data_IF_022536630762
#
_entry.id   IF_022536630762
#
_cell.length_a   1.000
_cell.length_b   1.000
_cell.length_c   1.000
_cell.angle_alpha   90.00
_cell.angle_beta   90.00
_cell.angle_gamma   90.00
#
_symmetry.space_group_name_H-M   'P 1'
#
loop_
_entity.id
_entity.type
_entity.pdbx_description
1 polymer ?
#
# COMPACT_ATOMS: atom_id res chain seq x y z
N UNK A 1 26.59 25.14 28.00
CA UNK A 1 25.68 25.79 27.33
C UNK A 1 25.66 25.41 25.76
N UNK A 2 26.44 24.98 24.99
CA UNK A 2 26.89 24.50 23.22
C UNK A 2 25.90 22.95 23.50
N UNK A 3 26.28 22.36 23.97
CA UNK A 3 25.74 21.02 24.02
C UNK A 3 23.90 20.82 24.05
N UNK A 4 23.79 21.95 24.72
CA UNK A 4 21.80 21.73 24.97
C UNK A 4 21.41 21.93 23.51
N UNK A 5 21.72 23.01 22.89
CA UNK A 5 21.38 23.27 21.66
C UNK A 5 21.45 22.44 20.37
N UNK A 6 22.88 21.16 20.61
CA UNK A 6 22.76 20.26 19.65
C UNK A 6 22.13 18.97 19.96
N UNK A 7 21.43 19.05 21.51
CA UNK A 7 20.45 17.55 21.55
C UNK A 7 19.08 18.16 21.16
N UNK A 8 18.53 19.48 21.62
CA UNK A 8 17.51 20.38 20.98
C UNK A 8 17.51 19.87 19.43
N UNK A 9 18.47 20.02 18.50
CA UNK A 9 18.09 20.15 17.39
C UNK A 9 18.00 18.47 16.78
N UNK A 10 18.99 18.00 17.33
CA UNK A 10 19.03 16.15 17.10
C UNK A 10 17.15 16.50 17.54
N UNK A 11 16.43 16.51 18.22
CA UNK A 11 14.99 16.13 19.04
C UNK A 11 14.06 17.03 17.54
N UNK A 12 14.59 17.93 17.43
CA UNK A 12 13.74 18.67 16.69
C UNK A 12 13.52 17.96 15.38
N UNK A 13 14.57 17.52 14.77
CA UNK A 13 15.04 16.85 13.69
C UNK A 13 14.43 15.07 13.48
N UNK A 14 14.68 14.72 14.44
CA UNK A 14 14.08 13.56 14.80
C UNK A 14 12.87 13.22 15.52
N UNK A 15 12.18 13.96 15.78
CA UNK A 15 10.73 13.77 16.07
C UNK A 15 9.71 14.28 15.05
N UNK A 16 10.20 14.58 13.68
CA UNK A 16 9.18 14.58 12.79
C UNK A 16 9.35 13.59 11.81
N UNK A 17 10.77 12.86 12.22
CA UNK A 17 11.22 11.40 11.59
C UNK A 17 10.71 10.60 12.18
N UNK A 18 10.67 10.28 13.37
CA UNK A 18 9.96 9.36 14.35
C UNK A 18 8.45 9.56 14.31
N UNK A 19 7.91 10.80 14.00
CA UNK A 19 6.61 10.85 13.50
C UNK A 19 5.94 10.50 12.12
N UNK A 20 6.26 10.78 11.07
CA UNK A 20 6.52 10.28 10.17
C UNK A 20 6.91 8.71 9.87
N UNK A 21 7.93 7.74 10.48
CA UNK A 21 8.22 6.80 10.34
C UNK A 21 7.15 6.02 11.08
N UNK A 22 6.21 6.44 12.34
CA UNK A 22 5.25 5.57 12.89
C UNK A 22 3.86 5.91 12.47
N UNK A 23 3.66 6.47 11.64
CA UNK A 23 2.47 6.66 11.03
C UNK A 23 2.69 6.01 9.50
N UNK A 24 3.95 5.45 9.10
CA UNK A 24 3.99 4.53 7.36
C UNK A 24 4.70 3.12 8.31
N UNK A 25 4.48 2.79 9.18
CA UNK A 25 4.55 1.32 10.09
C UNK A 25 3.45 0.66 10.61
N UNK A 26 2.66 1.31 10.98
CA UNK A 26 1.31 0.71 11.57
C UNK A 26 0.08 0.40 10.83
N UNK A 27 0.12 -0.91 10.61
CA UNK A 27 -0.71 -1.20 10.01
C UNK A 27 -2.14 -0.89 10.49
N UNK A 28 -2.90 -0.02 9.64
CA UNK A 28 -4.02 0.62 10.10
C UNK A 28 -5.35 -0.11 9.91
N UNK A 29 -6.74 -0.69 10.62
CA UNK A 29 -7.10 -0.96 10.15
C UNK A 29 -8.44 0.07 10.07
N UNK A 30 -9.56 -0.53 9.49
CA UNK A 30 -10.92 0.44 9.28
C UNK A 30 -11.73 -0.63 9.65
N UNK A 31 -12.12 -0.60 10.55
CA UNK A 31 -13.38 -0.45 11.30
C UNK A 31 -14.93 -0.22 10.78
N UNK A 32 -15.94 -1.05 10.51
CA UNK A 32 -16.91 -0.40 9.96
C UNK A 32 -17.84 -0.93 10.69
N UNK A 33 -18.71 -0.01 11.47
CA UNK A 33 -20.30 -0.42 12.34
C UNK A 33 -21.32 -0.37 11.37
N UNK A 34 -21.98 -1.31 11.04
CA UNK A 34 -23.12 -0.97 9.46
C UNK A 34 -24.82 -1.66 10.56
N UNK A 35 -25.49 -0.70 10.86
CA UNK A 35 -26.74 -1.18 11.29
C UNK A 35 -27.96 -1.49 10.58
N UNK A 36 -28.28 -2.64 10.40
CA UNK A 36 -29.75 -2.93 10.22
C UNK A 36 -31.68 -2.23 10.57
N UNK A 37 -31.36 -1.20 9.80
CA UNK A 37 -32.17 0.02 9.90
C UNK A 37 -33.21 -0.24 9.28
N UNK A 38 -33.55 -1.53 8.77
CA UNK A 38 -35.32 -1.85 7.82
C UNK A 38 -36.16 -2.02 8.92
N UNK A 39 -36.81 -2.01 8.66
CA UNK A 39 -38.19 -2.14 9.86
C UNK A 39 -38.80 -3.32 9.90
N UNK A 40 -38.94 -4.75 10.62
CA UNK A 40 -40.24 -5.41 10.19
C UNK A 40 -41.51 -4.57 10.20
N UNK A 41 -42.31 -4.59 9.21
CA UNK A 41 -43.66 -4.75 9.24
C UNK A 41 -44.76 -3.79 10.86
N UNK A 42 -45.05 -3.28 10.73
CA UNK A 42 -46.19 -2.18 10.96
C UNK A 42 -46.92 -2.45 12.52
N UNK A 43 -46.44 -3.96 13.04
CA UNK A 43 -47.19 -3.81 14.82
C UNK A 43 -46.25 -4.50 15.81
N UNK A 44 -44.92 -4.66 15.01
CA UNK A 44 -43.70 -5.24 15.83
C UNK A 44 -42.61 -4.34 16.27
N UNK A 45 -42.39 -3.52 17.37
CA UNK A 45 -41.45 -2.77 17.33
C UNK A 45 -39.67 -3.03 17.50
N UNK A 46 -39.38 -3.37 16.19
CA UNK A 46 -37.90 -3.72 16.16
C UNK A 46 -37.08 -2.78 16.17
N UNK A 47 -37.21 -1.19 15.80
CA UNK A 47 -36.23 -0.34 15.92
C UNK A 47 -36.24 0.08 16.80
N UNK A 48 -36.44 0.25 17.96
CA UNK A 48 -36.19 0.51 19.63
C UNK A 48 -35.07 -0.33 19.97
N UNK A 49 -35.32 -1.99 20.36
CA UNK A 49 -34.41 -2.76 20.76
C UNK A 49 -32.90 -2.67 20.31
N UNK A 50 -32.71 -2.19 18.94
CA UNK A 50 -31.37 -1.86 18.70
C UNK A 50 -30.46 -1.18 19.50
N UNK A 51 -31.07 -0.20 19.71
CA UNK A 51 -30.63 1.52 20.28
C UNK A 51 -30.93 1.05 21.87
N UNK A 52 -31.98 0.35 22.44
CA UNK A 52 -32.12 0.03 23.67
C UNK A 52 -31.51 -0.82 24.44
N UNK A 53 -31.10 -2.04 23.67
CA UNK A 53 -30.53 -3.41 24.19
C UNK A 53 -29.07 -3.31 24.69
N UNK A 54 -29.11 -3.47 26.12
CA UNK A 54 -27.72 -2.84 26.73
C UNK A 54 -26.71 -4.24 25.96
N UNK A 55 -27.67 -5.76 25.72
CA UNK A 55 -26.12 -6.90 25.47
C UNK A 55 -25.57 -6.43 24.18
N UNK A 56 -26.68 -6.00 23.16
CA UNK A 56 -25.95 -5.52 21.89
C UNK A 56 -24.75 -4.64 22.24
N UNK A 57 -24.43 -3.76 23.11
CA UNK A 57 -23.51 -2.63 23.34
C UNK A 57 -22.42 -3.50 24.22
N UNK A 58 -22.71 -4.35 25.29
CA UNK A 58 -21.79 -4.88 25.75
C UNK A 58 -21.06 -5.58 24.73
N UNK A 59 -21.93 -6.48 23.67
CA UNK A 59 -20.87 -7.22 22.81
C UNK A 59 -20.30 -6.48 21.87
N UNK A 60 -20.80 -5.27 21.53
CA UNK A 60 -19.87 -4.25 20.00
C UNK A 60 -18.80 -4.04 21.60
N UNK A 61 -18.98 -3.52 22.86
CA UNK A 61 -17.50 -3.28 23.44
C UNK A 61 -16.38 -4.41 23.20
N UNK A 62 -17.04 -5.60 23.67
CA UNK A 62 -16.47 -6.61 23.80
C UNK A 62 -15.60 -7.23 22.29
N UNK A 63 -16.24 -6.68 21.46
CA UNK A 63 -16.17 -7.40 19.80
C UNK A 63 -14.74 -5.92 19.75
N UNK A 64 -15.30 -4.89 19.80
CA UNK A 64 -14.74 -3.90 19.33
C UNK A 64 -13.58 -3.07 20.11
N UNK A 65 -13.20 -3.46 21.16
CA UNK A 65 -12.42 -2.40 22.44
C UNK A 65 -11.56 -4.03 23.24
N UNK A 66 -12.91 -4.82 23.97
CA UNK A 66 -12.48 -5.63 25.02
C UNK A 66 -11.20 -7.04 24.57
N UNK A 67 -11.88 -7.28 23.46
CA UNK A 67 -12.13 -9.08 23.01
C UNK A 67 -12.53 -10.01 23.37
N UNK A 68 -12.04 -11.23 22.80
CA UNK A 68 -12.18 -12.67 23.10
C UNK A 68 -10.87 -13.04 23.88
N UNK A 69 -10.83 -14.18 24.89
CA UNK A 69 -10.12 -14.78 24.79
C UNK A 69 -9.05 -15.56 23.77
N UNK A 70 -9.48 -15.76 22.81
CA UNK A 70 -8.68 -16.29 21.50
C UNK A 70 -8.86 -15.23 20.87
N UNK A 71 -9.50 -13.84 20.31
CA UNK A 71 -10.02 -13.18 19.43
C UNK A 71 -9.37 -11.37 19.64
N UNK A 72 -7.89 -11.19 19.39
CA UNK A 72 -8.41 -10.06 20.30
C UNK A 72 -9.33 -8.54 19.35
N UNK A 73 -9.26 -7.41 20.39
CA UNK A 73 -10.17 -6.63 19.78
C UNK A 73 -9.72 -6.25 18.89
N UNK A 74 -11.06 -6.06 17.67
CA UNK A 74 -11.09 -5.31 16.50
C UNK A 74 -10.47 -3.92 16.07
N UNK A 75 -10.75 -3.29 16.84
CA UNK A 75 -10.33 -1.43 17.03
C UNK A 75 -9.03 -1.10 18.00
N UNK A 76 -8.31 -0.80 17.83
CA UNK A 76 -7.13 0.30 18.56
C UNK A 76 -6.96 1.98 18.08
N UNK A 77 -5.89 2.30 18.94
CA UNK A 77 -5.99 3.96 18.63
C UNK A 77 -5.39 3.76 17.55
N UNK A 78 -5.84 4.87 16.74
CA UNK A 78 -5.04 5.36 15.16
C UNK A 78 -5.83 4.15 14.24
N UNK A 79 -6.57 3.40 14.24
CA UNK A 79 -7.66 2.71 13.21
C UNK A 79 -8.37 3.82 13.30
N UNK A 80 -8.75 3.46 11.60
CA UNK A 80 -10.05 4.35 11.34
C UNK A 80 -11.46 3.46 11.57
N UNK A 81 -12.32 4.31 11.41
CA UNK A 81 -13.86 4.30 11.75
C UNK A 81 -14.87 4.78 11.14
N UNK A 82 -15.72 3.70 10.62
CA UNK A 82 -16.71 4.05 9.63
C UNK A 82 -18.26 4.01 10.18
N UNK A 83 -19.24 4.11 10.42
CA UNK A 83 -20.67 4.10 10.68
C UNK A 83 -21.45 4.48 9.47
N UNK A 84 -22.50 3.09 9.32
CA UNK A 84 -23.15 3.33 8.62
C UNK A 84 -24.57 2.24 9.17
N UNK A 85 -25.36 2.85 8.07
CA UNK A 85 -27.14 2.33 8.00
C UNK A 85 -27.27 1.88 7.03
N UNK A 86 -27.88 0.64 6.76
CA UNK A 86 -28.53 0.08 5.57
C UNK A 86 -30.15 -0.02 5.52
N UNK A 87 -31.09 0.26 5.46
CA UNK A 87 -31.93 0.32 4.51
C UNK A 87 -33.04 0.87 3.17
N UNK A 88 -33.62 0.24 2.76
CA UNK A 88 -34.62 0.95 1.39
C UNK A 88 -35.75 1.01 1.81
N UNK A 89 -36.63 2.13 1.39
CA UNK A 89 -37.43 2.57 1.43
C UNK A 89 -38.32 2.28 0.02
N UNK A 90 -39.94 1.63 0.29
CA UNK A 90 -40.42 0.81 -1.12
C UNK A 90 -40.26 2.11 -1.91
N UNK A 91 -40.27 3.42 -2.26
CA UNK A 91 -40.19 4.43 -3.03
C UNK A 91 -38.58 4.98 -3.38
N UNK A 92 -37.49 4.53 -2.72
CA UNK A 92 -36.36 5.03 -3.10
C UNK A 92 -35.37 4.09 -3.82
N UNK A 93 -34.46 4.54 -4.32
CA UNK A 93 -33.50 3.64 -5.23
C UNK A 93 -31.94 3.71 -4.52
N UNK A 94 -31.60 2.55 -4.80
CA UNK A 94 -30.55 1.90 -4.63
C UNK A 94 -28.89 3.04 -3.95
N UNK A 95 -29.13 4.04 -4.46
CA UNK A 95 -28.50 5.44 -4.35
C UNK A 95 -28.45 5.58 -2.56
N UNK A 96 -29.79 4.80 -2.59
CA UNK A 96 -30.41 5.90 -0.72
C UNK A 96 -29.90 4.14 -0.03
N UNK A 97 -29.52 3.24 -0.33
CA UNK A 97 -29.55 1.98 0.56
C UNK A 97 -28.51 2.19 1.73
N UNK A 98 -27.89 2.48 1.37
CA UNK A 98 -26.71 2.71 2.74
C UNK A 98 -26.10 4.32 2.66
N UNK A 99 -26.45 4.66 4.18
CA UNK A 99 -26.16 5.51 4.37
C UNK A 99 -25.48 5.92 5.75
N UNK A 100 -24.51 6.93 5.64
CA UNK A 100 -23.01 7.48 6.28
C UNK A 100 -23.55 7.96 7.47
N UNK A 101 -23.76 7.13 8.49
CA UNK A 101 -24.09 8.01 9.89
C UNK A 101 -23.50 9.57 10.42
N UNK A 102 -24.16 10.15 11.04
CA UNK A 102 -23.39 11.10 11.33
C UNK A 102 -23.58 11.74 13.04
N UNK A 103 -22.77 12.23 13.81
CA UNK A 103 -23.00 12.66 15.10
C UNK A 103 -23.43 13.48 15.37
N UNK A 104 -24.14 13.73 16.56
CA UNK A 104 -25.76 14.90 17.22
C UNK A 104 -24.94 16.35 16.28
N UNK A 105 -23.56 16.54 16.25
CA UNK A 105 -23.20 17.71 15.86
C UNK A 105 -23.31 17.99 14.00
N UNK A 106 -23.51 16.56 13.56
CA UNK A 106 -23.42 16.72 11.78
C UNK A 106 -22.03 16.35 11.59
N UNK A 107 -21.23 15.97 12.23
CA UNK A 107 -20.11 15.23 11.49
C UNK A 107 -20.07 14.11 10.90
N UNK A 108 -19.98 13.45 10.05
CA UNK A 108 -20.06 11.91 9.47
C UNK A 108 -19.08 11.39 10.04
N UNK A 109 -19.30 10.38 10.26
CA UNK A 109 -18.58 9.13 10.70
C UNK A 109 -18.24 8.26 9.28
N UNK A 110 -17.41 8.78 8.84
CA UNK A 110 -16.66 7.97 7.95
C UNK A 110 -14.96 8.42 8.31
N UNK A 111 -14.07 7.60 7.86
CA UNK A 111 -13.24 7.19 8.44
C UNK A 111 -12.55 8.52 9.76
N UNK A 112 -13.73 8.27 10.41
CA UNK A 112 -12.95 9.03 11.96
C UNK A 112 -12.22 8.12 12.69
N UNK A 113 -10.94 8.96 13.59
CA UNK A 113 -9.68 7.97 14.34
C UNK A 113 -10.27 8.42 15.54
N UNK A 114 -11.07 8.11 16.15
CA UNK A 114 -11.76 7.76 17.93
C UNK A 114 -10.57 7.33 18.56
N UNK A 115 -10.32 7.67 19.67
CA UNK A 115 -9.25 6.91 20.73
C UNK A 115 -10.36 5.41 21.03
N UNK A 116 -9.84 4.99 21.73
CA UNK A 116 -10.90 3.76 23.00
C UNK A 116 -11.47 4.24 23.71
N UNK A 117 -11.28 5.88 24.29
CA UNK A 117 -12.31 5.91 25.31
C UNK A 117 -12.79 7.03 24.67
N UNK A 118 -12.78 7.94 23.44
CA UNK A 118 -13.59 7.75 22.79
C UNK A 118 -15.26 7.26 21.81
N UNK A 119 -14.26 6.30 21.68
CA UNK A 119 -15.06 5.06 20.73
C UNK A 119 -16.16 4.33 22.09
N UNK A 120 -15.44 3.93 23.47
CA UNK A 120 -16.21 3.62 24.34
C UNK A 120 -17.30 4.56 24.81
N UNK A 121 -16.82 5.83 25.46
CA UNK A 121 -17.57 6.97 25.89
C UNK A 121 -18.64 7.66 25.10
N UNK A 122 -17.92 8.09 24.09
CA UNK A 122 -19.00 8.74 23.35
C UNK A 122 -19.63 7.82 22.24
N UNK A 123 -19.09 7.68 21.70
CA UNK A 123 -19.70 6.61 20.37
C UNK A 123 -20.45 5.41 20.95
N UNK A 124 -19.92 4.62 21.60
CA UNK A 124 -20.67 3.20 22.23
C UNK A 124 -21.95 3.76 23.38
N UNK A 125 -21.77 4.60 23.93
CA UNK A 125 -22.86 4.85 25.52
C UNK A 125 -23.46 6.00 25.20
N UNK A 126 -22.86 7.53 24.85
CA UNK A 126 -23.86 8.83 24.55
C UNK A 126 -24.31 8.72 24.02
N UNK A 127 -23.53 8.39 22.34
CA UNK A 127 -24.37 8.68 21.02
C UNK A 127 -24.99 7.68 20.67
N UNK A 128 -24.92 6.28 21.51
CA UNK A 128 -25.25 5.27 20.70
C UNK A 128 -26.79 5.67 20.34
N UNK A 129 -27.49 5.66 20.77
CA UNK A 129 -29.00 5.90 20.87
C UNK A 129 -29.17 6.67 19.80
N UNK A 130 -28.33 7.88 19.18
CA UNK A 130 -28.70 8.68 17.85
C UNK A 130 -28.38 7.71 16.59
N UNK A 131 -26.92 6.96 16.94
CA UNK A 131 -26.37 6.71 15.82
C UNK A 131 -27.54 5.37 15.31
N UNK A 132 -27.67 4.32 16.19
CA UNK A 132 -28.72 3.37 16.16
C UNK A 132 -30.31 3.50 15.37
N UNK A 133 -30.49 4.67 15.55
CA UNK A 133 -31.94 5.26 14.96
C UNK A 133 -31.75 6.14 13.79
N UNK A 134 -30.24 6.46 13.29
CA UNK A 134 -30.85 7.22 12.24
C UNK A 134 -30.59 6.30 10.63
N UNK A 135 -31.46 6.34 9.59
CA UNK A 135 -31.61 6.08 8.58
C UNK A 135 -33.02 5.24 8.50
N UNK A 136 -33.66 5.10 10.01
CA UNK A 136 -34.87 4.22 10.11
C UNK A 136 -36.40 4.74 9.44
N UNK A 137 -36.88 4.44 8.70
CA UNK A 137 -37.69 4.32 7.75
C UNK A 137 -39.48 4.03 8.54
N UNK A 138 -39.85 5.13 8.62
CA UNK A 138 -41.78 4.67 8.97
C UNK A 138 -42.38 3.81 8.08
N UNK A 139 -41.99 3.75 7.09
CA UNK A 139 -42.55 3.13 5.83
C UNK A 139 -42.28 1.93 5.57
N UNK A 140 -43.18 1.12 4.96
CA UNK A 140 -42.06 -0.33 4.52
C UNK A 140 -40.79 -0.43 4.08
N UNK A 141 -39.95 -0.78 4.51
CA UNK A 141 -38.71 -0.65 4.26
C UNK A 141 -38.04 -1.92 4.36
N UNK A 142 -37.13 -1.73 3.29
CA UNK A 142 -36.30 -3.36 3.49
C UNK A 142 -35.11 -3.47 3.38
N UNK A 143 -34.21 -4.47 3.90
CA UNK A 143 -33.52 -4.73 4.03
C UNK A 143 -32.60 -5.76 3.30
N UNK A 144 -31.14 -6.21 3.22
CA UNK A 144 -30.37 -7.16 2.10
C UNK A 144 -29.11 -7.21 2.62
N UNK A 145 -28.86 -8.08 3.41
CA UNK A 145 -27.89 -8.50 3.90
C UNK A 145 -26.45 -8.63 3.10
N UNK A 146 -27.36 -9.63 2.09
CA UNK A 146 -26.66 -10.01 0.89
C UNK A 146 -26.13 -8.56 0.27
N UNK A 147 -26.75 -7.83 -0.05
CA UNK A 147 -26.03 -6.45 -1.03
C UNK A 147 -25.73 -5.29 0.51
N UNK A 148 -25.91 -5.10 1.65
CA UNK A 148 -25.66 -4.24 2.37
C UNK A 148 -23.72 -4.66 2.12
N UNK A 149 -23.35 -5.47 2.12
CA UNK A 149 -21.74 -5.60 2.42
C UNK A 149 -21.14 -5.08 1.02
N UNK A 150 -21.39 -5.03 0.10
CA UNK A 150 -20.74 -4.41 -1.26
C UNK A 150 -21.01 -2.92 -1.12
N UNK A 151 -22.59 -2.64 -1.16
CA UNK A 151 -22.61 -0.89 -1.01
C UNK A 151 -22.38 -0.74 0.53
N UNK A 152 -21.78 -0.87 1.09
CA UNK A 152 -20.89 -0.25 2.62
C UNK A 152 -19.56 -0.27 1.94
N UNK A 153 -18.69 -0.80 1.40
CA UNK A 153 -17.83 -0.26 0.61
C UNK A 153 -18.10 1.09 -0.45
N UNK A 154 -18.66 1.10 -1.54
CA UNK A 154 -19.38 1.57 -1.94
C UNK A 154 -19.47 3.51 -1.56
N UNK A 155 -20.37 3.28 -0.42
CA UNK A 155 -20.66 4.16 0.42
C UNK A 155 -19.22 5.23 1.32
N UNK A 156 -18.48 4.07 1.52
CA UNK A 156 -17.28 4.19 2.02
C UNK A 156 -16.31 5.25 1.00
N UNK A 157 -15.93 4.98 -0.22
CA UNK A 157 -15.50 5.09 -1.22
C UNK A 157 -14.69 6.44 -0.62
N UNK A 158 -13.57 6.58 -0.93
CA UNK A 158 -12.71 7.87 -0.68
C UNK A 158 -11.21 7.13 -1.62
N UNK A 159 -11.37 8.83 -2.20
CA UNK A 159 -10.13 9.37 -3.15
C UNK A 159 -9.01 9.96 -2.16
N UNK A 160 -9.31 9.73 -0.74
CA UNK A 160 -8.28 10.26 0.14
C UNK A 160 -7.35 9.75 0.48
N UNK A 161 -6.28 10.93 0.67
CA UNK A 161 -4.76 10.27 1.53
C UNK A 161 -5.08 9.70 2.78
N UNK A 162 -5.68 10.44 3.76
CA UNK A 162 -6.34 9.96 4.81
C UNK A 162 -7.17 8.66 5.20
N UNK A 163 -7.74 8.14 4.26
CA UNK A 163 -8.63 7.11 4.39
C UNK A 163 -7.79 5.84 4.38
N UNK A 164 -6.96 5.79 4.21
CA UNK A 164 -5.78 4.66 3.93
C UNK A 164 -5.97 3.13 4.88
N UNK A 165 -6.29 2.09 4.49
CA UNK A 165 -6.04 1.40 5.59
C UNK A 165 -5.75 -0.25 4.87
N UNK A 166 -4.69 -0.83 5.74
CA UNK A 166 -4.66 -2.47 4.73
C UNK A 166 -4.95 -3.65 5.84
N UNK A 167 -6.31 -3.34 6.42
CA UNK A 167 -7.14 -4.28 6.82
C UNK A 167 -8.62 -4.02 6.74
N UNK A 168 -9.93 -4.52 6.74
CA UNK A 168 -11.16 -3.84 6.84
C UNK A 168 -11.37 -4.71 7.30
N UNK A 169 -12.74 -4.68 8.53
CA UNK A 169 -13.77 -5.24 9.15
C UNK A 169 -15.15 -4.56 9.27
N UNK A 170 -16.16 -5.62 8.83
CA UNK A 170 -17.30 -5.00 8.66
C UNK A 170 -17.90 -5.98 10.12
N UNK A 171 -18.78 -5.11 11.12
CA UNK A 171 -19.29 -5.75 12.05
C UNK A 171 -20.70 -5.12 11.79
N UNK A 172 -21.46 -6.04 11.28
CA UNK A 172 -23.05 -6.08 11.43
C UNK A 172 -24.11 -6.69 12.37
N UNK A 173 -25.19 -5.24 12.80
CA UNK A 173 -25.93 -5.53 13.57
C UNK A 173 -26.97 -5.70 12.55
N UNK A 174 -27.89 -7.13 13.02
CA UNK A 174 -28.89 -7.19 11.91
C UNK A 174 -29.94 -8.09 12.78
N UNK A 175 -31.24 -8.52 12.61
CA UNK A 175 -31.96 -9.85 13.11
C UNK A 175 -31.56 -10.61 12.21
N UNK A 176 -30.99 -10.77 11.15
CA UNK A 176 -30.34 -12.54 10.49
C UNK A 176 -32.03 -12.88 9.86
N UNK A 177 -33.07 -12.13 9.61
CA UNK A 177 -34.52 -12.08 9.45
C UNK A 177 -34.13 -12.19 7.94
N UNK A 178 -34.53 -12.71 7.07
CA UNK A 178 -34.93 -12.96 5.61
C UNK A 178 -33.55 -12.82 4.87
N UNK A 179 -32.31 -13.07 5.04
CA UNK A 179 -31.62 -12.37 4.60
C UNK A 179 -29.66 -12.40 4.63
N UNK A 180 -29.55 -12.93 3.53
CA UNK A 180 -27.72 -12.98 3.62
C UNK A 180 -26.80 -14.38 2.72
N UNK A 181 -27.71 -14.57 1.74
CA UNK A 181 -27.39 -16.02 1.00
C UNK A 181 -27.65 -15.83 -0.23
N UNK A 182 -28.91 -14.68 -0.82
CA UNK A 182 -29.52 -14.88 -2.33
C UNK A 182 -29.70 -13.17 -2.70
N UNK A 183 -28.60 -12.49 -2.92
CA UNK A 183 -29.37 -11.31 -2.94
C UNK A 183 -30.20 -11.17 -4.66
N UNK A 184 -30.48 -12.30 -5.68
CA UNK A 184 -31.28 -12.62 -6.42
C UNK A 184 -32.43 -12.06 -5.91
N UNK A 185 -32.72 -13.23 -5.28
CA UNK A 185 -34.00 -13.06 -4.08
C UNK A 185 -34.39 -11.98 -3.61
N UNK A 186 -33.24 -11.40 -2.30
CA UNK A 186 -33.53 -10.31 -1.78
C UNK A 186 -34.11 -9.31 -2.94
N UNK A 187 -33.45 -8.85 -3.87
CA UNK A 187 -34.09 -7.65 -4.71
C UNK A 187 -35.36 -8.29 -5.19
N UNK A 188 -35.68 -9.09 -5.65
CA UNK A 188 -37.25 -9.88 -6.28
C UNK A 188 -37.99 -9.53 -5.23
N UNK A 189 -37.72 -10.30 -4.07
CA UNK A 189 -38.55 -10.04 -2.73
C UNK A 189 -39.50 -8.24 -2.40
N UNK A 190 -37.96 -7.56 -2.65
CA UNK A 190 -38.54 -6.43 -3.30
C UNK A 190 -39.32 -5.65 -4.16
N UNK A 191 -39.09 -6.04 -5.23
CA UNK A 191 -39.61 -5.93 -6.56
C UNK A 191 -40.93 -6.14 -6.40
N UNK A 192 -41.14 -7.05 -5.43
CA UNK A 192 -42.59 -7.51 -5.45
C UNK A 192 -43.42 -6.78 -4.69
N UNK A 193 -42.72 -6.41 -3.77
CA UNK A 193 -43.78 -5.10 -2.38
C UNK A 193 -43.59 -3.73 -3.14
N UNK A 194 -42.74 -3.65 -3.71
CA UNK A 194 -41.75 -1.89 -3.97
C UNK A 194 -43.39 -1.54 -5.35
N UNK A 195 -43.64 -0.23 -5.39
CA UNK A 195 -44.29 0.48 -6.40
C UNK A 195 -44.24 0.23 -7.58
N UNK A 196 -44.72 -0.18 -8.62
CA UNK A 196 -44.61 -1.02 -9.68
C UNK A 196 -43.75 0.08 -11.01
N UNK A 197 -44.13 1.67 -10.68
CA UNK A 197 -43.54 2.25 -11.46
C UNK A 197 -42.22 2.79 -10.76
N UNK A 198 -41.50 2.08 -9.68
CA UNK A 198 -40.11 2.44 -9.38
C UNK A 198 -39.54 0.83 -8.58
N UNK A 199 -39.49 -0.36 -9.70
CA UNK A 199 -38.93 -1.56 -9.64
C UNK A 199 -36.86 -1.17 -9.71
N UNK A 200 -36.44 -1.55 -8.55
CA UNK A 200 -34.97 -2.15 -8.63
C UNK A 200 -34.32 -2.66 -10.16
N UNK A 201 -33.74 -2.28 -10.77
CA UNK A 201 -33.09 -2.79 -11.87
C UNK A 201 -31.77 -3.83 -11.39
N UNK A 202 -32.28 -5.04 -11.16
CA UNK A 202 -31.96 -6.40 -10.99
C UNK A 202 -30.45 -6.40 -11.71
N UNK A 203 -30.53 -6.34 -12.83
CA UNK A 203 -29.58 -6.83 -13.18
C UNK A 203 -28.04 -5.73 -13.35
N UNK A 204 -28.71 -4.20 -13.40
CA UNK A 204 -27.55 -3.50 -12.92
C UNK A 204 -26.75 -3.46 -11.37
N UNK A 205 -27.84 -4.24 -10.60
CA UNK A 205 -27.37 -4.29 -8.94
C UNK A 205 -26.33 -5.26 -9.06
N UNK A 206 -26.73 -6.57 -9.45
CA UNK A 206 -25.67 -8.00 -9.65
C UNK A 206 -24.87 -7.33 -10.14
N UNK A 207 -25.06 -7.00 -11.59
CA UNK A 207 -23.24 -6.54 -11.90
C UNK A 207 -22.33 -5.40 -11.19
N UNK A 208 -23.04 -4.79 -10.60
CA UNK A 208 -22.50 -4.12 -9.62
C UNK A 208 -21.97 -4.86 -8.36
N UNK A 209 -22.51 -5.99 -8.15
CA UNK A 209 -21.93 -6.14 -6.97
C UNK A 209 -20.90 -7.81 -7.11
N UNK A 210 -21.12 -8.08 -8.34
CA UNK A 210 -20.25 -8.79 -8.93
C UNK A 210 -18.97 -7.65 -9.55
N UNK A 211 -18.82 -6.81 -9.98
CA UNK A 211 -17.60 -5.95 -9.94
C UNK A 211 -16.87 -5.66 -8.57
N UNK A 212 -17.82 -5.30 -7.32
CA UNK A 212 -17.32 -5.57 -6.28
C UNK A 212 -16.47 -7.02 -5.43
N UNK A 213 -17.46 -7.68 -5.86
CA UNK A 213 -16.64 -9.15 -5.65
C UNK A 213 -15.89 -9.55 -6.40
N UNK A 214 -15.27 -9.32 -7.87
CA UNK A 214 -14.27 -9.45 -8.46
C UNK A 214 -13.15 -8.86 -7.57
N UNK A 215 -12.82 -7.47 -6.84
CA UNK A 215 -11.89 -7.17 -6.03
C UNK A 215 -12.23 -7.63 -4.30
N UNK A 216 -13.20 -8.10 -3.74
CA UNK A 216 -12.80 -8.57 -2.35
C UNK A 216 -13.70 -9.48 -2.29
N UNK A 217 -13.43 -10.42 -1.59
CA UNK A 217 -13.99 -11.14 -0.39
C UNK A 217 -14.51 -10.92 0.63
N UNK A 218 -15.87 -11.03 0.98
CA UNK A 218 -15.95 -11.20 2.57
C UNK A 218 -16.04 -12.09 3.04
N UNK A 219 -15.00 -12.35 3.93
CA UNK A 219 -14.66 -13.92 4.51
C UNK A 219 -15.66 -13.51 6.02
N UNK A 220 -16.63 -14.46 6.22
CA UNK A 220 -16.77 -14.12 7.85
C UNK A 220 -16.41 -14.74 8.80
N UNK A 221 -16.06 -14.74 10.13
CA UNK A 221 -15.70 -14.62 11.15
C UNK A 221 -16.33 -15.41 11.67
N UNK A 222 -16.99 -14.76 12.52
CA UNK A 222 -18.36 -15.17 13.70
C UNK A 222 -19.56 -14.31 14.34
N UNK A 223 -20.26 -14.92 14.29
CA UNK A 223 -21.75 -14.20 14.57
C UNK A 223 -21.70 -14.14 16.17
N UNK A 224 -22.53 -13.34 17.30
CA UNK A 224 -22.39 -12.93 18.49
C UNK A 224 -24.00 -12.55 18.80
N UNK A 225 -24.16 -13.87 19.44
CA UNK A 225 -26.23 -13.54 19.77
C UNK A 225 -26.33 -12.11 20.93
N UNK A 226 -27.20 -11.47 20.14
CA UNK A 226 -27.38 -9.93 20.86
C UNK A 226 -28.64 -10.12 21.26
N UNK A 227 -29.52 -11.48 21.24
CA UNK A 227 -30.93 -11.79 21.53
C UNK A 227 -31.51 -11.17 22.92
N UNK A 228 -32.33 -10.19 22.92
CA UNK A 228 -32.63 -9.95 24.72
C UNK A 228 -34.76 -9.79 24.31
N UNK A 229 -35.08 -10.71 25.42
CA UNK A 229 -36.45 -10.50 25.44
C UNK A 229 -37.18 -10.49 24.20
N UNK A 230 -37.04 -11.75 23.52
CA UNK A 230 -37.74 -12.56 22.52
C UNK A 230 -37.38 -11.84 20.98
N UNK A 231 -36.10 -10.54 20.67
CA UNK A 231 -35.91 -9.86 19.82
C UNK A 231 -34.92 -10.20 19.44
N UNK A 232 -34.75 -11.48 18.46
CA UNK A 232 -33.58 -11.72 17.40
C UNK A 232 -32.90 -10.54 17.16
N UNK A 233 -31.49 -10.41 17.29
CA UNK A 233 -30.39 -9.77 16.97
C UNK A 233 -29.08 -10.16 17.05
N UNK A 234 -28.26 -9.81 16.52
CA UNK A 234 -27.29 -10.55 16.07
C UNK A 234 -26.09 -9.53 15.73
N UNK A 235 -24.43 -9.32 16.17
CA UNK A 235 -23.43 -8.84 15.71
C UNK A 235 -22.77 -10.29 14.95
N UNK A 236 -22.89 -9.76 13.40
CA UNK A 236 -21.79 -10.55 12.43
C UNK A 236 -20.56 -9.49 12.25
N UNK A 237 -20.01 -10.58 12.13
CA UNK A 237 -17.84 -9.59 12.02
C UNK A 237 -17.40 -10.03 10.59
N UNK A 238 -17.13 -9.67 9.75
CA UNK A 238 -16.70 -10.17 8.58
C UNK A 238 -14.96 -9.17 8.00
N UNK A 239 -13.96 -10.29 8.19
CA UNK A 239 -13.14 -9.79 7.47
C UNK A 239 -13.20 -8.97 5.69
N UNK A 240 -12.46 -7.92 5.09
CA UNK A 240 -12.73 -7.90 3.72
C UNK A 240 -11.25 -8.11 3.56
N UNK A 241 -11.80 -8.87 2.42
CA UNK A 241 -9.78 -9.22 2.30
C UNK A 241 -10.04 -8.92 0.68
N UNK A 242 -8.41 -9.06 -0.29
CA UNK A 242 -8.14 -8.12 -1.26
C UNK A 242 -8.25 -9.58 -2.13
N UNK A 243 -8.84 -9.86 -3.31
CA UNK A 243 -8.83 -10.47 -3.91
C UNK A 243 -7.87 -10.89 -4.93
N UNK A 244 -6.79 -9.93 -4.84
CA UNK A 244 -5.51 -10.08 -5.78
C UNK A 244 -4.15 -10.45 -4.56
N UNK A 245 -4.51 -11.73 -4.55
CA UNK A 245 -3.82 -12.79 -3.79
C UNK A 245 -2.43 -13.49 -4.38
N UNK A 246 -2.65 -12.78 -5.85
CA UNK A 246 -1.57 -13.54 -6.67
C UNK A 246 -0.48 -12.43 -7.43
N UNK A 247 -1.37 -10.79 -6.67
CA UNK A 247 -0.57 -9.67 -7.15
C UNK A 247 1.04 -9.80 -7.24
N UNK A 248 1.54 -9.42 -7.98
CA UNK A 248 2.81 -8.93 -8.26
C UNK A 248 3.66 -7.78 -7.93
N UNK A 249 4.11 -7.45 -7.49
CA UNK A 249 4.79 -5.69 -7.49
C UNK A 249 5.21 -5.36 -8.85
N UNK A 250 5.39 -6.33 -10.08
CA UNK A 250 6.26 -5.39 -11.23
C UNK A 250 4.70 -5.42 -12.20
N UNK A 251 3.61 -5.55 -11.20
CA UNK A 251 2.41 -5.36 -12.16
C UNK A 251 2.17 -3.57 -12.29
N UNK A 252 2.62 -3.40 -11.12
CA UNK A 252 2.26 -1.65 -10.90
C UNK A 252 3.72 -0.76 -10.65
N UNK A 253 4.81 -1.91 -10.35
CA UNK A 253 6.27 -0.87 -10.54
C UNK A 253 7.31 -1.35 -11.15
N UNK A 254 7.36 -0.42 -12.21
CA UNK A 254 9.04 -1.18 -12.92
C UNK A 254 10.38 -0.82 -11.85
N UNK A 255 11.23 -1.97 -12.18
CA UNK A 255 12.05 -1.72 -11.06
C UNK A 255 13.41 -2.39 -12.32
N UNK A 256 14.74 -2.54 -11.80
CA UNK A 256 15.87 -3.65 -12.54
C UNK A 256 15.54 -5.28 -12.11
N UNK A 257 15.93 -6.05 -12.94
CA UNK A 257 16.13 -7.38 -12.51
C UNK A 257 16.97 -7.94 -11.99
N UNK A 258 18.20 -7.26 -12.16
CA UNK A 258 19.51 -7.51 -11.20
C UNK A 258 20.03 -6.08 -10.98
N UNK A 259 20.90 -6.26 -9.79
CA UNK A 259 21.22 -4.68 -9.66
C UNK A 259 23.17 -5.01 -9.44
N UNK A 260 23.63 -3.81 -9.99
CA UNK A 260 25.09 -3.52 -10.11
C UNK A 260 25.28 -2.84 -9.75
N UNK A 261 26.60 -3.54 -8.57
CA UNK A 261 27.46 -2.52 -7.57
C UNK A 261 28.01 -2.40 -8.39
N UNK A 262 28.83 -0.98 -8.43
CA UNK A 262 29.53 -0.57 -9.48
C UNK A 262 30.88 -0.17 -8.03
N UNK A 263 32.17 -0.56 -8.47
CA UNK A 263 33.58 -0.26 -7.77
C UNK A 263 33.49 1.12 -7.66
N UNK A 264 33.95 2.34 -6.63
CA UNK A 264 34.22 3.59 -6.62
C UNK A 264 35.89 3.87 -6.01
N UNK A 265 36.54 4.80 -6.54
CA UNK A 265 38.08 4.56 -6.70
C UNK A 265 38.69 5.10 -4.93
N UNK A 266 37.47 5.53 -3.88
CA UNK A 266 37.61 5.80 -2.76
C UNK A 266 37.38 4.35 -2.14
N UNK A 267 37.39 3.50 -2.29
CA UNK A 267 37.13 2.14 -1.92
C UNK A 267 35.82 1.73 -1.92
N UNK A 268 35.72 0.07 -2.12
CA UNK A 268 34.07 -0.54 -2.22
C UNK A 268 33.34 -0.17 -3.27
N UNK A 269 32.16 0.00 -3.48
CA UNK A 269 31.28 -0.46 -4.08
C UNK A 269 29.79 0.97 -3.89
N UNK A 270 29.45 1.69 -4.75
CA UNK A 270 27.94 2.19 -4.76
C UNK A 270 27.16 1.22 -5.83
N UNK A 271 25.83 1.65 -5.13
CA UNK A 271 24.74 0.52 -5.70
C UNK A 271 23.68 1.70 -6.14
N UNK A 272 23.28 2.40 -7.38
CA UNK A 272 22.14 3.11 -7.47
C UNK A 272 20.98 2.31 -7.78
N UNK A 273 20.01 1.97 -7.49
CA UNK A 273 18.74 1.22 -7.89
C UNK A 273 17.38 1.99 -8.04
N UNK A 274 16.76 2.43 -8.55
CA UNK A 274 16.18 3.08 -9.18
C UNK A 274 14.45 2.52 -9.19
N UNK A 275 13.64 2.91 -9.26
CA UNK A 275 12.13 2.04 -9.50
C UNK A 275 10.34 3.42 -10.38
N UNK A 276 10.19 2.84 -11.56
CA UNK A 276 9.29 3.68 -11.76
C UNK A 276 7.95 2.93 -11.39
N UNK A 277 7.08 4.20 -11.60
CA UNK A 277 5.47 4.01 -11.70
C UNK A 277 4.75 3.79 -13.31
N UNK A 278 4.47 2.46 -12.98
CA UNK A 278 3.40 1.80 -14.45
C UNK A 278 2.07 2.78 -14.69
N UNK A 279 1.73 3.52 -13.34
CA UNK A 279 0.70 3.77 -13.90
C UNK A 279 -0.68 2.88 -14.40
N UNK A 280 -0.62 1.90 -13.67
CA UNK A 280 -1.87 1.23 -13.53
C UNK A 280 -3.03 1.64 -13.30
N UNK A 281 -4.23 1.76 -13.77
CA UNK A 281 -5.01 2.09 -13.75
C UNK A 281 -6.01 1.74 -12.22
N UNK A 282 -5.41 0.56 -11.95
CA UNK A 282 -6.20 -0.61 -10.66
C UNK A 282 -5.28 0.12 -9.45
N UNK A 283 -4.17 0.14 -9.65
CA UNK A 283 -3.34 0.18 -8.79
C UNK A 283 -2.37 1.48 -8.35
N UNK A 284 -2.14 1.85 -7.17
CA UNK A 284 -1.02 3.27 -7.06
C UNK A 284 -0.41 2.94 -6.22
N UNK A 285 1.04 2.94 -6.90
CA UNK A 285 2.10 2.18 -5.24
C UNK A 285 2.24 3.39 -4.99
N UNK A 286 2.39 3.66 -2.97
CA UNK A 286 2.49 4.59 -2.26
C UNK A 286 3.94 4.68 -2.14
N UNK A 287 4.65 3.92 -1.41
CA UNK A 287 6.01 3.93 -1.21
C UNK A 287 6.64 2.35 -1.36
N UNK A 288 7.96 1.95 -1.69
CA UNK A 288 8.74 1.48 -1.81
C UNK A 288 9.76 1.04 -0.59
N UNK A 289 9.97 0.37 0.63
CA UNK A 289 10.95 0.26 1.32
C UNK A 289 12.29 -0.72 0.66
N UNK A 290 13.13 0.27 0.47
CA UNK A 290 14.49 -0.65 -0.33
C UNK A 290 15.44 -0.96 0.62
N UNK A 291 15.57 -2.45 1.09
CA UNK A 291 16.73 -2.50 2.18
C UNK A 291 17.79 -3.37 1.66
N UNK A 292 19.00 -3.12 1.82
CA UNK A 292 20.26 -3.61 2.19
C UNK A 292 20.82 -4.06 2.98
N UNK A 293 20.17 -5.96 2.19
CA UNK A 293 20.96 -6.73 3.65
C UNK A 293 21.83 -7.80 3.27
N UNK A 294 22.45 -8.10 4.72
CA UNK A 294 23.44 -9.36 4.71
C UNK A 294 22.83 -10.52 5.54
N UNK A 295 23.93 -11.76 5.45
CA UNK A 295 23.70 -12.75 6.55
C UNK A 295 23.26 -12.08 7.65
N UNK A 296 23.90 -10.68 8.80
CA UNK A 296 23.63 -10.31 9.65
C UNK A 296 22.03 -10.11 9.90
N UNK A 297 21.72 -9.33 8.72
CA UNK A 297 20.31 -8.16 8.51
C UNK A 297 20.21 -7.48 8.03
N UNK A 298 19.63 -6.44 8.33
CA UNK A 298 19.75 -5.35 7.15
C UNK A 298 20.68 -4.00 7.65
N UNK A 299 21.52 -3.73 7.08
CA UNK A 299 22.32 -2.68 6.46
C UNK A 299 21.95 -1.19 6.73
N UNK A 300 20.92 -0.76 5.80
CA UNK A 300 20.24 0.13 5.16
C UNK A 300 19.51 -0.17 4.50
N UNK A 301 18.46 1.10 4.72
CA UNK A 301 17.11 1.50 4.29
C UNK A 301 16.69 2.64 3.71
N UNK A 302 16.13 2.81 2.89
CA UNK A 302 15.65 3.94 1.99
C UNK A 302 14.10 3.63 1.87
N UNK A 303 13.29 5.04 1.97
CA UNK A 303 12.21 5.13 1.98
C UNK A 303 12.13 5.64 0.77
N UNK A 304 11.05 4.70 -0.52
CA UNK A 304 11.29 5.90 -2.17
C UNK A 304 9.87 5.60 -2.47
N UNK A 305 9.58 6.98 -3.01
CA UNK A 305 8.20 7.45 -3.65
C UNK A 305 8.28 7.17 -5.06
N UNK A 306 7.14 6.74 -5.40
CA UNK A 306 6.98 6.11 -6.60
C UNK A 306 7.87 7.01 -8.05
N UNK A 307 8.98 6.58 -8.78
CA UNK A 307 9.68 7.30 -9.60
C UNK A 307 10.65 7.66 -9.00
N UNK A 308 11.46 7.03 -7.62
CA UNK A 308 12.29 7.47 -6.57
C UNK A 308 13.71 6.41 -6.62
N UNK A 309 14.62 7.39 -6.46
CA UNK A 309 16.19 6.44 -7.20
C UNK A 309 16.96 6.29 -5.14
N UNK A 310 17.96 5.20 -5.16
CA UNK A 310 18.13 5.06 -3.98
C UNK A 310 19.90 4.97 -4.11
N UNK A 311 20.25 5.08 -3.24
CA UNK A 311 22.01 5.00 -3.67
C UNK A 311 22.27 4.56 -2.20
N UNK A 312 23.26 3.21 -2.50
CA UNK A 312 23.73 2.33 -1.36
C UNK A 312 25.12 2.84 -1.26
N UNK A 313 26.33 3.04 -0.15
CA UNK A 313 27.52 2.64 -0.29
C UNK A 313 27.81 1.58 0.70
N UNK A 314 28.38 0.58 0.17
CA UNK A 314 29.66 -0.87 0.58
C UNK A 314 30.38 -0.76 0.88
N UNK A 315 31.47 -0.52 1.78
CA UNK A 315 33.03 -0.68 1.99
C UNK A 315 33.16 -2.06 1.74
N UNK A 316 34.32 -2.35 1.37
CA UNK A 316 35.10 -3.18 0.88
C UNK A 316 35.08 -4.46 1.96
N UNK A 317 35.88 -3.79 2.63
CA UNK A 317 36.04 -4.71 4.40
C UNK A 317 34.81 -5.36 4.91
N UNK A 318 33.32 -5.01 4.23
CA UNK A 318 32.19 -5.66 4.65
C UNK A 318 30.93 -5.92 3.73
N UNK A 319 31.86 -6.78 2.47
CA UNK A 319 31.10 -7.38 1.59
C UNK A 319 30.81 -9.26 1.69
N UNK A 320 30.10 -8.77 2.59
CA UNK A 320 29.51 -10.42 3.48
C UNK A 320 29.15 -11.17 1.96
N UNK A 321 29.51 -12.29 2.31
CA UNK A 321 28.65 -13.74 1.44
C UNK A 321 26.95 -12.70 1.56
N UNK A 322 26.31 -13.22 0.56
CA UNK A 322 24.79 -13.30 0.34
C UNK A 322 24.20 -12.08 0.47
N UNK A 323 25.20 -10.82 -0.28
CA UNK A 323 24.34 -9.37 0.27
C UNK A 323 23.29 -9.34 -1.00
N UNK A 324 21.89 -8.67 -0.75
CA UNK A 324 21.07 -8.60 -1.41
C UNK A 324 20.28 -7.24 -1.19
N UNK A 325 19.33 -6.69 -1.83
CA UNK A 325 18.46 -5.80 -2.00
C UNK A 325 17.22 -6.44 -1.62
N UNK A 326 16.28 -5.94 -0.82
CA UNK A 326 14.98 -6.43 -0.47
C UNK A 326 14.14 -5.56 -0.50
N UNK A 327 12.93 -5.46 -1.52
CA UNK A 327 12.11 -4.41 -1.75
C UNK A 327 10.76 -5.26 -0.98
N UNK A 328 10.52 -4.39 0.08
CA UNK A 328 9.29 -4.16 0.54
C UNK A 328 8.15 -2.83 -0.11
N UNK A 329 7.18 -3.46 -0.53
CA UNK A 329 5.84 -2.05 -1.57
C UNK A 329 4.62 -2.19 -0.51
N UNK A 330 4.29 -1.21 -0.53
CA UNK A 330 2.75 -0.73 0.06
C UNK A 330 1.85 -0.10 -1.40
N UNK A 331 0.83 -0.72 -1.63
CA UNK A 331 0.07 -0.98 -3.10
C UNK A 331 -1.04 -0.49 -2.70
N UNK A 332 -1.73 0.69 -2.77
CA UNK A 332 -3.38 1.17 -3.31
C UNK A 332 -4.10 0.35 -4.25
N UNK A 333 -5.52 -0.05 -4.09
CA UNK A 333 -6.04 -0.81 -5.00
C UNK A 333 -6.96 0.12 -5.30
N UNK A 334 -7.31 0.35 -6.90
CA UNK A 334 -7.90 1.76 -7.31
C UNK A 334 -8.87 1.02 -7.77
N UNK A 335 -10.27 0.31 -7.49
CA UNK A 335 -11.05 -0.06 -8.07
C UNK A 335 -12.73 0.52 -8.15
N UNK A 336 -12.35 1.83 -8.33
CA UNK A 336 -13.50 2.83 -8.57
C UNK A 336 -14.81 2.73 -7.58
N UNK A 337 -14.19 2.30 -6.26
CA UNK A 337 -15.54 1.61 -5.34
C UNK A 337 -15.24 2.21 -4.38
N UNK A 338 -13.88 1.63 -3.54
CA UNK A 338 -13.42 1.70 -1.78
C UNK A 338 -12.62 2.70 -1.94
N UNK A 339 -11.34 2.17 -2.78
CA UNK A 339 -10.16 3.07 -2.62
C UNK A 339 -9.42 3.09 -2.25
N UNK A 340 -9.53 2.60 -0.74
CA UNK A 340 -8.45 2.93 0.80
C UNK A 340 -8.10 1.95 1.15
N UNK A 341 -8.05 0.64 0.00
CA UNK A 341 -7.37 -0.75 0.61
C UNK A 341 -5.58 -0.51 0.15
N UNK A 342 -4.96 -0.48 0.80
CA UNK A 342 -3.65 -0.56 0.88
C UNK A 342 -2.88 -1.78 0.95
N UNK A 343 -2.66 -2.83 0.16
CA UNK A 343 -1.57 -4.04 0.48
C UNK A 343 -0.87 -3.86 1.04
N UNK A 344 -0.52 -4.71 1.87
CA UNK A 344 1.48 -4.33 2.82
C UNK A 344 2.05 -5.58 2.32
N UNK A 345 3.43 -5.14 2.47
CA UNK A 345 4.73 -6.08 2.67
C UNK A 345 4.62 -6.76 4.04
N UNK A 346 3.97 -6.37 4.91
CA UNK A 346 3.86 -6.82 6.46
C UNK A 346 2.55 -7.43 6.74
N UNK A 347 1.35 -7.49 5.70
CA UNK A 347 0.16 -8.88 5.71
C UNK A 347 0.91 -9.88 5.18
N UNK A 348 -0.54 -10.82 5.75
CA UNK A 348 -0.19 -12.38 5.68
C UNK A 348 -0.93 -12.80 4.35
N UNK A 349 -0.48 -13.90 4.00
CA UNK A 349 -0.94 -14.15 2.69
C UNK A 349 -2.06 -13.91 1.57
N UNK A 350 -2.99 -13.67 2.52
CA UNK A 350 -4.73 -13.44 2.35
C UNK A 350 -4.62 -12.14 1.67
N UNK A 351 -3.78 -10.70 1.71
CA UNK A 351 -3.37 -9.51 1.52
C UNK A 351 -2.17 -9.53 1.01
N UNK A 352 -1.89 -10.59 -0.18
CA UNK A 352 -1.32 -10.42 -1.56
C UNK A 352 0.91 -9.78 -0.91
N UNK A 353 0.94 -10.19 0.51
CA UNK A 353 1.94 -9.79 0.91
C UNK A 353 3.19 -10.21 0.14
N UNK A 354 3.24 -11.59 0.35
CA UNK A 354 4.55 -12.37 -0.59
C UNK A 354 4.77 -11.41 -1.82
N UNK A 355 3.47 -11.10 -2.63
CA UNK A 355 3.58 -10.60 -4.39
C UNK A 355 4.67 -9.13 -3.61
N UNK A 356 4.57 -8.34 -2.75
CA UNK A 356 5.10 -6.77 -2.22
C UNK A 356 6.20 -7.21 -1.76
N UNK A 357 7.03 -8.40 -1.42
CA UNK A 357 8.21 -8.46 -1.08
C UNK A 357 9.26 -9.30 -2.50
N UNK A 358 10.61 -8.24 -2.79
CA UNK A 358 10.98 -9.23 -3.33
C UNK A 358 12.70 -8.64 -3.26
N UNK A 359 13.39 -9.81 -3.62
CA UNK A 359 14.97 -9.88 -3.56
C UNK A 359 15.41 -9.92 -4.62
N UNK A 360 16.35 -9.22 -4.55
CA UNK A 360 17.15 -8.80 -5.92
C UNK A 360 18.79 -9.02 -5.74
N UNK A 361 19.53 -9.87 -6.54
CA UNK A 361 20.51 -10.28 -6.28
C UNK A 361 21.81 -8.87 -6.99
N UNK A 362 22.36 -8.80 -6.32
CA UNK A 362 23.46 -7.69 -6.47
C UNK A 362 24.46 -8.26 -7.19
N UNK A 363 24.98 -7.74 -8.15
CA UNK A 363 25.76 -7.84 -9.14
C UNK A 363 27.24 -7.27 -8.76
N UNK A 364 28.16 -7.42 -8.16
CA UNK A 364 29.57 -7.00 -8.06
C UNK A 364 30.41 -6.78 -8.97
N UNK A 365 30.81 -5.48 -9.45
CA UNK A 365 31.76 -5.11 -10.26
C UNK A 365 32.96 -6.13 -10.39
N UNK A 366 33.46 -6.99 -10.90
CA UNK A 366 35.34 -7.18 -11.12
C UNK A 366 36.30 -5.97 -11.12
N UNK A 367 37.05 -6.41 -10.48
CA UNK A 367 38.60 -5.17 -10.71
C UNK A 367 38.88 -5.00 -11.80
N UNK A 368 39.07 -4.10 -12.67
CA UNK A 368 40.00 -4.13 -13.60
C UNK A 368 41.20 -3.97 -13.51
N UNK A 369 41.84 -5.22 -14.41
CA UNK A 369 43.59 -5.79 -14.14
C UNK A 369 44.19 -4.56 -13.67
N UNK A 370 44.47 -3.26 -14.70
CA UNK A 370 44.65 -2.24 -14.55
C UNK A 370 44.72 -1.51 -13.41
N UNK A 371 43.52 -1.22 -12.63
CA UNK A 371 43.57 -0.75 -11.60
C UNK A 371 44.37 -1.40 -10.27
N UNK A 372 44.02 -2.75 -10.34
CA UNK A 372 44.90 -3.84 -9.68
C UNK A 372 46.33 -3.68 -9.42
N UNK A 373 46.99 -3.10 -10.42
CA UNK A 373 48.42 -2.72 -10.76
C UNK A 373 48.71 -1.75 -10.36
N UNK A 374 47.55 -0.52 -10.98
CA UNK A 374 47.86 1.05 -10.76
C UNK A 374 47.00 2.03 -10.10
N UNK A 375 46.81 1.69 -8.99
CA UNK A 375 45.03 2.23 -8.70
C UNK A 375 45.11 3.90 -8.52
N UNK A 376 46.11 4.37 -8.31
CA UNK A 376 46.16 6.14 -8.72
C UNK A 376 45.99 6.73 -10.09
N UNK A 377 45.97 5.76 -11.39
CA UNK A 377 45.27 5.92 -12.07
C UNK A 377 43.73 5.94 -12.21
N UNK A 378 43.43 6.06 -10.67
CA UNK A 378 41.45 6.26 -11.12
C UNK A 378 41.23 7.26 -10.61
N UNK A 379 42.37 8.23 -10.57
CA UNK A 379 41.82 10.11 -10.13
C UNK A 379 40.63 11.28 -10.47
N UNK A 380 40.52 10.64 -11.97
CA UNK A 380 39.21 11.57 -12.37
C UNK A 380 38.04 10.96 -12.91
N UNK A 381 37.72 9.65 -12.47
CA UNK A 381 36.23 9.45 -12.35
C UNK A 381 35.95 8.27 -11.14
N UNK A 382 36.34 9.05 -9.97
CA UNK A 382 35.76 8.58 -8.81
C UNK A 382 34.78 7.76 -8.63
N UNK A 383 33.47 7.94 -9.36
CA UNK A 383 32.72 6.95 -8.95
C UNK A 383 32.30 5.67 -10.04
N UNK A 384 32.84 5.72 -11.02
CA UNK A 384 32.75 4.92 -12.07
C UNK A 384 34.53 3.94 -12.60
N UNK A 385 34.36 2.49 -12.02
CA UNK A 385 35.89 1.88 -12.72
C UNK A 385 35.75 2.03 -14.14
N UNK A 386 34.43 1.45 -14.64
CA UNK A 386 34.30 0.94 -16.04
C UNK A 386 34.37 2.31 -16.96
N UNK A 387 34.09 3.92 -16.39
CA UNK A 387 34.64 5.11 -17.13
C UNK A 387 35.76 5.11 -16.84
N UNK A 388 36.37 4.74 -15.84
CA UNK A 388 37.55 5.39 -15.81
C UNK A 388 38.53 4.40 -17.05
N UNK A 389 38.10 3.13 -16.96
CA UNK A 389 39.16 2.44 -17.90
C UNK A 389 38.70 2.46 -19.32
N UNK A 390 37.91 2.67 -19.67
CA UNK A 390 37.22 3.37 -20.84
C UNK A 390 38.40 4.31 -21.82
N UNK A 391 37.93 5.85 -20.78
CA UNK A 391 38.99 6.71 -20.67
C UNK A 391 40.36 5.96 -20.90
N UNK A 392 41.30 6.05 -20.40
CA UNK A 392 42.64 4.88 -20.55
C UNK A 392 42.40 4.36 -21.59
N UNK A 393 41.70 3.30 -22.05
CA UNK A 393 41.85 2.96 -23.62
C UNK A 393 42.02 3.49 -24.28
N UNK A 394 40.88 5.15 -24.60
CA UNK A 394 40.60 5.98 -25.62
C UNK A 394 43.04 6.47 -25.55
N UNK A 395 43.22 7.14 -24.38
CA UNK A 395 44.16 7.93 -23.99
C UNK A 395 45.64 6.66 -24.69
N UNK A 396 45.66 5.08 -23.98
CA UNK A 396 46.45 3.98 -24.54
C UNK A 396 46.34 4.11 -25.93
N UNK A 397 45.04 4.37 -26.81
CA UNK A 397 45.43 4.14 -28.05
C UNK A 397 45.61 5.14 -28.64
N UNK A 398 45.42 6.77 -28.36
CA UNK A 398 45.87 7.52 -28.85
C UNK A 398 47.23 7.93 -28.90
N UNK A 399 47.95 7.66 -27.94
CA UNK A 399 49.34 7.80 -27.76
C UNK A 399 50.32 6.74 -28.29
N UNK A 400 49.34 5.51 -28.82
CA UNK A 400 49.80 4.39 -30.12
C UNK A 400 49.75 5.12 -31.45
N UNK A 401 48.81 5.62 -31.49
CA UNK A 401 48.81 6.21 -32.78
C UNK A 401 50.14 7.99 -32.83
N UNK A 402 50.29 8.28 -31.59
CA UNK A 402 51.31 9.15 -31.61
C UNK A 402 52.73 8.99 -31.68
N UNK A 403 52.89 7.60 -31.52
CA UNK A 403 54.08 7.28 -31.29
C UNK A 403 54.17 6.36 -32.76
N UNK A 404 53.33 5.62 -33.48
CA UNK A 404 53.56 5.50 -34.89
C UNK A 404 53.43 6.56 -35.60
N UNK A 405 52.63 7.77 -35.65
CA UNK A 405 53.26 9.00 -36.37
C UNK A 405 54.88 9.38 -36.21
N UNK A 406 55.01 9.53 -34.98
CA UNK A 406 56.54 10.08 -34.95
C UNK A 406 57.56 9.16 -35.62
N UNK A 407 57.03 7.53 -35.50
CA UNK A 407 57.47 6.60 -36.34
C UNK A 407 58.30 6.58 -37.89
N UNK A 408 56.98 7.09 -38.29
CA UNK A 408 56.46 7.16 -39.22
C UNK A 408 57.28 8.49 -40.27
N UNK A 409 57.02 9.79 -39.05
CA UNK A 409 58.10 10.82 -39.54
C UNK A 409 59.60 10.77 -39.44
N UNK A 410 59.60 10.17 -38.54
CA UNK A 410 61.56 9.70 -38.39
C UNK A 410 62.06 8.87 -39.73
N UNK A 411 61.11 7.96 -39.99
CA UNK A 411 61.56 6.73 -41.30
C UNK A 411 61.35 7.67 -42.35
N UNK A 412 60.58 8.21 -42.89
CA UNK A 412 60.31 9.09 -43.86
C UNK A 412 61.31 10.30 -43.78
N UNK A 413 61.51 11.39 -42.86
CA UNK A 413 63.18 11.81 -42.70
C UNK A 413 64.11 11.63 -43.24
N UNK A 414 64.41 10.19 -42.64
CA UNK A 414 65.68 9.18 -42.59
C UNK A 414 65.85 8.75 -44.28
N UNK A 415 64.67 8.46 -45.12
CA UNK A 415 64.32 8.27 -46.17
C UNK A 415 64.52 9.48 -47.46
N UNK A 416 63.93 10.28 -46.77
CA UNK A 416 64.30 11.55 -47.48
C UNK A 416 66.33 11.97 -47.64
N UNK A 417 66.43 11.82 -45.97
CA UNK A 417 67.61 12.64 -46.23
C UNK A 417 68.74 10.91 -46.88
N UNK A 418 68.74 9.87 -46.81
CA UNK A 418 69.34 9.11 -47.59
C UNK A 418 69.31 9.54 -49.22
N UNK A 419 68.22 9.57 -49.83
CA UNK A 419 68.17 10.08 -51.25
C UNK A 419 69.13 11.44 -51.33
N UNK A 420 69.05 12.32 -50.79
CA UNK A 420 69.70 13.74 -50.56
C UNK A 420 71.42 13.53 -50.58
N UNK A 421 71.50 11.82 -50.17
CA UNK A 421 72.94 12.17 -50.11
C UNK A 421 73.67 10.60 -51.21
N UNK A 422 72.43 10.18 -51.70
CA UNK A 422 72.73 9.08 -52.86
C UNK A 422 72.71 10.32 -53.90
N UNK A 423 71.62 11.62 -54.08
CA UNK A 423 71.88 12.07 -55.38
C UNK A 423 73.24 12.84 -55.32
N UNK A 424 73.78 12.98 -54.12
CA UNK A 424 75.25 14.30 -54.04
C UNK A 424 76.52 13.27 -54.35
N UNK A 425 75.84 11.67 -54.51
CA UNK A 425 77.60 10.98 -55.38
C UNK A 425 77.29 10.88 -56.34
N UNK A 426 76.07 11.62 -57.10
CA UNK A 426 76.54 11.02 -58.42
C UNK A 426 76.68 11.88 -58.70
N UNK A 427 77.36 13.32 -58.81
CA UNK A 427 77.87 14.58 -59.24
C UNK A 427 78.99 14.55 -59.02
N UNK A 428 79.71 13.62 -58.34
CA UNK A 428 81.13 13.47 -58.02
C UNK A 428 82.25 12.48 -59.02
N UNK A 429 81.74 12.12 -60.45
CA UNK A 429 82.84 11.08 -61.17
C UNK A 429 82.92 12.06 -62.15
#
# INVERSE_FOLDING_TARGET
MKYIKNILMLWVFLLPCLLYAQLDSKIRHHVILAFDNAGYNINSSLNVPAAQNPKILRQLNRILLDGDSQIPPYFRDGDLFSAISFSLGAAEDMDKFVTVLSTPNGKQLKYSTPDKDEMRNEILHTQWNYLATQGIKKSDSFSMLSLSRPYSLLALGSDEATALNNRTFLVMVTDDHYNGNNSDKEVKDVNACQDKTKKLDVNSIMELCSNIQENYQFKYIQKYDCTERGKLLSAIVFEILPLQRYFTIETALEYPSAVKAKRVAKGGYEIEFECQDRNHPNYKVRKTVVTLQNEKGAVDSVTLMPDGKAFFHIKESTIPENTSLQLQSWVNIKDGFYDSMVMSAYGDETHASRGLVRQLKIEFEETASVFKAMPFLWFFCDDDQEKAALIWRCIGVGLLCIIFFCIAVVNISKQYNQRFFDEKHIHLK
#
